data_IF_708657467999
#
_entry.id   IF_708657467999
#
_cell.length_a   1.000
_cell.length_b   1.000
_cell.length_c   1.000
_cell.angle_alpha   90.00
_cell.angle_beta   90.00
_cell.angle_gamma   90.00
#
_symmetry.space_group_name_H-M   'P 1'
#
loop_
_entity.id
_entity.type
_entity.pdbx_description
1 polymer ?
#
# COMPACT_ATOMS: atom_id res chain seq x y z
N UNK A 1 12.08 -28.34 -9.86
CA UNK A 1 13.69 -27.20 -10.50
C UNK A 1 12.75 -26.44 -11.20
N UNK A 2 12.25 -27.01 -13.14
CA UNK A 2 11.75 -25.76 -13.62
C UNK A 2 10.42 -24.29 -12.80
N UNK A 3 9.78 -25.35 -12.30
CA UNK A 3 8.87 -24.68 -11.60
C UNK A 3 9.02 -24.07 -10.12
N UNK A 4 9.92 -24.55 -9.51
CA UNK A 4 10.64 -23.22 -8.20
C UNK A 4 11.54 -22.24 -8.89
N UNK A 5 12.21 -22.22 -9.88
CA UNK A 5 13.10 -21.27 -10.58
C UNK A 5 12.07 -19.72 -11.22
N UNK A 6 10.79 -20.27 -11.96
CA UNK A 6 9.98 -19.60 -12.45
C UNK A 6 9.38 -18.90 -10.98
N UNK A 7 8.39 -19.67 -10.21
CA UNK A 7 8.26 -19.12 -8.79
C UNK A 7 8.79 -17.71 -8.11
N UNK A 8 10.35 -18.54 -8.46
CA UNK A 8 11.41 -17.55 -7.68
C UNK A 8 11.56 -16.19 -8.50
N UNK A 9 11.50 -16.49 -9.55
CA UNK A 9 11.69 -14.89 -10.63
C UNK A 9 10.39 -14.58 -10.48
N UNK A 10 9.39 -14.92 -10.32
CA UNK A 10 8.65 -13.99 -10.16
C UNK A 10 7.90 -13.62 -9.01
N UNK A 11 8.41 -14.23 -7.88
CA UNK A 11 8.75 -13.48 -6.64
C UNK A 11 9.72 -12.93 -6.53
N UNK A 12 10.69 -12.58 -6.62
CA UNK A 12 11.73 -11.36 -6.88
C UNK A 12 11.49 -10.74 -7.56
N UNK A 13 11.06 -10.56 -9.07
CA UNK A 13 10.91 -9.62 -9.99
C UNK A 13 9.76 -8.77 -9.45
N UNK A 14 8.44 -9.31 -9.00
CA UNK A 14 7.66 -8.60 -8.30
C UNK A 14 7.95 -7.89 -6.92
N UNK A 15 8.84 -8.58 -6.11
CA UNK A 15 9.68 -7.89 -4.72
C UNK A 15 10.40 -6.67 -4.88
N UNK A 16 12.09 -6.66 -6.35
CA UNK A 16 12.15 -5.98 -6.84
C UNK A 16 11.12 -4.53 -7.63
N UNK A 17 10.11 -5.17 -8.10
CA UNK A 17 9.25 -4.15 -8.94
C UNK A 17 8.85 -3.53 -8.08
N UNK A 18 8.29 -3.83 -6.97
CA UNK A 18 7.62 -2.78 -6.12
C UNK A 18 8.41 -2.01 -4.77
N UNK A 19 10.03 -2.69 -4.48
CA UNK A 19 10.53 -2.12 -3.77
C UNK A 19 11.42 -0.52 -4.56
N UNK A 20 11.29 -0.73 -5.97
CA UNK A 20 11.74 0.23 -7.04
C UNK A 20 10.80 1.10 -7.39
N UNK A 21 9.39 0.72 -7.36
CA UNK A 21 8.50 1.47 -7.57
C UNK A 21 8.05 2.50 -6.27
N UNK A 22 7.97 1.83 -5.24
CA UNK A 22 8.06 2.35 -3.88
C UNK A 22 8.61 3.40 -3.98
N UNK A 23 10.01 3.16 -3.82
CA UNK A 23 10.97 4.21 -3.93
C UNK A 23 11.11 5.27 -5.17
N UNK A 24 10.65 5.30 -6.02
CA UNK A 24 10.67 6.53 -7.47
C UNK A 24 9.46 7.20 -6.78
N UNK A 25 8.35 6.71 -6.40
CA UNK A 25 7.02 7.15 -5.69
C UNK A 25 6.81 7.80 -4.71
N UNK A 26 8.16 7.74 -3.96
CA UNK A 26 7.80 7.91 -2.28
C UNK A 26 7.66 9.77 -2.05
N UNK A 27 8.72 10.15 -2.90
CA UNK A 27 8.61 12.27 -3.04
C UNK A 27 6.90 12.52 -3.12
N UNK A 28 6.23 11.71 -3.54
CA UNK A 28 5.00 12.12 -4.06
C UNK A 28 3.56 11.19 -3.15
N UNK A 29 4.49 10.37 -1.73
CA UNK A 29 3.59 10.14 -0.63
C UNK A 29 4.28 11.17 0.30
N UNK A 30 5.56 11.81 0.16
CA UNK A 30 5.69 12.59 1.28
C UNK A 30 4.83 13.68 1.46
N UNK A 31 4.73 13.93 -0.08
CA UNK A 31 3.97 15.75 -0.47
C UNK A 31 2.43 15.29 -0.41
N UNK A 32 2.05 14.15 -0.87
CA UNK A 32 0.44 13.67 -0.67
C UNK A 32 0.21 13.52 1.01
N UNK A 33 1.27 13.06 1.68
CA UNK A 33 0.91 12.76 3.47
C UNK A 33 0.66 14.12 4.26
N UNK A 34 2.06 15.09 3.76
CA UNK A 34 1.79 16.55 4.25
C UNK A 34 0.70 16.88 3.91
N UNK A 35 0.59 17.51 2.18
CA UNK A 35 -0.73 17.87 2.05
C UNK A 35 -1.98 17.40 2.71
N UNK A 36 -2.18 16.00 3.19
CA UNK A 36 -3.36 16.02 3.88
C UNK A 36 -3.25 15.57 5.19
N UNK A 37 -2.09 15.98 5.99
CA UNK A 37 -2.34 15.77 7.47
C UNK A 37 -2.50 17.91 7.76
N UNK A 38 -2.08 18.48 6.52
CA UNK A 38 -2.30 19.96 6.98
C UNK A 38 -4.23 19.96 7.14
N UNK A 39 -4.72 20.23 8.12
CA UNK A 39 -5.94 21.25 8.40
C UNK A 39 -5.51 22.67 8.42
N UNK A 40 -6.62 23.17 7.68
CA UNK A 40 -6.52 24.44 7.81
C UNK A 40 -6.69 25.77 9.17
N UNK A 41 -5.60 25.93 9.48
CA UNK A 41 -5.47 26.63 11.02
C UNK A 41 -5.52 28.01 10.99
N UNK A 42 -6.36 28.89 11.48
CA UNK A 42 -5.83 30.33 11.27
C UNK A 42 -5.85 31.24 10.04
N UNK A 43 -6.47 30.83 9.05
CA UNK A 43 -6.73 31.73 7.87
C UNK A 43 -5.93 31.67 7.25
N UNK A 44 -4.69 30.70 7.36
CA UNK A 44 -3.47 31.01 6.69
C UNK A 44 -3.49 29.10 6.17
N UNK A 45 -3.31 28.92 4.58
CA UNK A 45 -3.32 27.56 4.15
C UNK A 45 -2.08 27.61 3.61
N UNK A 46 -1.34 26.99 3.90
CA UNK A 46 0.31 26.64 3.63
C UNK A 46 0.72 26.12 2.52
N UNK A 47 -0.04 25.06 1.85
CA UNK A 47 0.10 24.65 0.61
C UNK A 47 -1.46 24.66 0.03
N UNK A 48 -1.65 25.20 -0.98
CA UNK A 48 -2.45 25.19 -2.29
C UNK A 48 -2.84 23.80 -2.88
N UNK A 49 -1.64 23.45 -3.60
CA UNK A 49 -1.32 22.37 -3.71
C UNK A 49 -0.44 21.42 -3.34
N UNK A 50 -0.63 19.94 -3.86
CA UNK A 50 0.91 19.25 -3.53
C UNK A 50 1.88 20.07 -4.41
N UNK A 51 2.43 20.16 -5.68
CA UNK A 51 3.11 20.67 -6.12
C UNK A 51 4.06 21.79 -4.67
N UNK A 52 3.27 22.50 -4.57
CA UNK A 52 3.39 23.81 -3.18
C UNK A 52 5.17 22.93 -2.49
N UNK A 53 4.15 21.89 -2.13
CA UNK A 53 5.10 20.79 -0.64
C UNK A 53 6.22 20.80 -1.62
N UNK A 54 6.10 20.07 -2.78
CA UNK A 54 7.58 19.86 -3.32
C UNK A 54 8.49 20.82 -3.88
N UNK A 55 7.85 22.14 -4.12
CA UNK A 55 8.50 23.29 -4.34
C UNK A 55 9.33 24.10 -3.32
N UNK A 56 8.62 23.87 -1.89
CA UNK A 56 8.97 24.03 -0.95
C UNK A 56 10.58 23.05 -0.34
N UNK A 57 10.07 21.99 -0.83
CA UNK A 57 11.75 20.68 -1.02
C UNK A 57 13.00 21.40 -1.57
N UNK A 58 12.23 21.80 -2.78
CA UNK A 58 13.38 22.35 -4.03
C UNK A 58 13.93 23.82 -3.26
N UNK A 59 13.04 24.18 -2.92
CA UNK A 59 13.60 25.64 -2.59
C UNK A 59 14.38 25.84 -1.21
N UNK A 60 13.80 24.73 -0.24
CA UNK A 60 14.78 24.80 1.04
C UNK A 60 16.29 23.73 1.09
N UNK A 61 16.15 23.42 -0.37
CA UNK A 61 17.66 22.44 -0.67
C UNK A 61 17.71 21.35 0.15
N UNK A 62 16.55 20.95 0.57
CA UNK A 62 16.34 19.81 1.83
C UNK A 62 14.97 18.45 0.38
N UNK A 63 15.75 18.66 -0.63
CA UNK A 63 15.51 17.08 -1.53
C UNK A 63 14.96 15.93 -1.04
N UNK A 64 16.24 15.54 -0.40
CA UNK A 64 16.10 14.44 0.12
C UNK A 64 15.62 14.01 1.51
N UNK A 65 14.91 15.57 2.17
CA UNK A 65 13.49 15.15 3.46
C UNK A 65 12.38 14.55 2.60
N UNK A 66 12.09 14.52 1.23
CA UNK A 66 10.97 13.65 0.72
C UNK A 66 11.06 12.56 1.18
N UNK A 67 12.93 12.16 1.62
CA UNK A 67 12.69 10.45 1.52
C UNK A 67 12.28 10.65 3.34
N UNK A 68 11.90 10.98 4.53
CA UNK A 68 11.58 10.86 5.39
C UNK A 68 11.01 9.93 5.73
N UNK A 69 11.54 8.78 7.07
CA UNK A 69 10.27 7.50 7.15
C UNK A 69 10.50 6.45 6.21
N UNK A 70 11.31 6.78 5.14
CA UNK A 70 11.50 5.50 3.81
C UNK A 70 11.63 3.63 4.34
N UNK A 71 12.86 4.02 5.22
CA UNK A 71 13.28 2.96 5.46
C UNK A 71 12.15 2.22 7.26
N UNK A 72 11.40 2.95 7.61
CA UNK A 72 10.73 3.09 8.66
C UNK A 72 9.32 2.38 7.58
N UNK A 73 8.72 3.05 6.74
CA UNK A 73 7.85 2.31 6.46
C UNK A 73 8.03 0.96 5.08
N UNK A 74 9.03 0.63 4.57
CA UNK A 74 9.79 -0.43 4.38
C UNK A 74 9.97 -1.75 5.60
N UNK A 75 10.32 -1.40 6.88
CA UNK A 75 10.18 -2.27 7.83
C UNK A 75 9.01 -2.38 8.09
N UNK A 76 8.00 -1.20 8.64
CA UNK A 76 6.49 -1.30 9.01
C UNK A 76 5.81 -2.83 7.79
N UNK A 77 6.37 -2.37 6.39
CA UNK A 77 5.69 -3.23 5.45
C UNK A 77 6.05 -4.93 5.56
N UNK A 78 7.77 -5.12 5.59
CA UNK A 78 8.45 -6.29 5.79
C UNK A 78 7.52 -6.81 7.09
N UNK A 79 7.76 -6.12 8.25
CA UNK A 79 6.56 -6.97 9.17
C UNK A 79 5.36 -6.86 9.37
N UNK A 80 4.55 -6.50 8.42
CA UNK A 80 3.09 -6.74 8.01
C UNK A 80 2.71 -7.38 6.75
N UNK A 81 4.06 -7.90 5.93
CA UNK A 81 3.34 -8.63 5.28
C UNK A 81 4.19 -10.34 6.07
N UNK A 82 4.95 -10.64 6.68
CA UNK A 82 5.14 -11.54 7.74
C UNK A 82 4.60 -11.66 8.84
N UNK A 83 3.66 -11.09 9.51
CA UNK A 83 2.48 -11.06 10.52
C UNK A 83 1.43 -11.68 9.94
N UNK A 84 0.76 -10.97 8.41
CA UNK A 84 -0.05 -11.47 8.27
C UNK A 84 0.28 -12.60 6.70
N UNK A 85 0.96 -13.38 6.45
CA UNK A 85 0.73 -14.72 6.11
C UNK A 85 1.03 -15.67 7.28
N UNK A 86 2.02 -15.22 8.26
CA UNK A 86 2.21 -16.26 9.68
C UNK A 86 0.99 -16.46 10.39
N UNK A 87 0.17 -15.57 10.54
CA UNK A 87 -0.86 -15.38 10.78
C UNK A 87 -2.44 -15.91 10.33
N UNK A 88 -2.51 -15.55 8.99
CA UNK A 88 -3.40 -16.28 7.71
C UNK A 88 -3.06 -17.66 8.16
N UNK A 89 -1.69 -18.10 7.64
CA UNK A 89 -1.59 -19.69 7.92
C UNK A 89 -1.65 -20.42 9.09
N UNK A 90 -1.37 -20.28 10.88
CA UNK A 90 -1.81 -20.14 12.06
C UNK A 90 -3.52 -20.31 11.54
N UNK A 91 -4.25 -19.35 11.57
CA UNK A 91 -5.51 -19.55 11.93
C UNK A 91 -6.19 -20.32 10.84
N UNK A 92 -5.62 -20.71 9.33
CA UNK A 92 -6.11 -21.52 8.78
C UNK A 92 -5.78 -22.90 9.42
N UNK A 93 -4.69 -23.39 9.73
CA UNK A 93 -4.50 -24.98 10.28
C UNK A 93 -5.23 -24.73 11.55
N UNK A 94 -5.64 -24.02 12.74
CA UNK A 94 -6.45 -24.04 13.48
C UNK A 94 -8.11 -24.75 13.04
N UNK A 95 -8.54 -23.45 12.34
CA UNK A 95 -9.55 -24.03 11.63
C UNK A 95 -9.86 -24.99 11.26
N UNK A 96 -8.75 -25.63 10.03
CA UNK A 96 -8.73 -27.26 9.60
C UNK A 96 -8.90 -28.35 10.66
N UNK A 97 -8.07 -27.73 12.03
CA UNK A 97 -7.88 -29.39 12.52
C UNK A 97 -8.85 -29.48 13.42
N UNK A 98 -9.95 -28.25 14.11
CA UNK A 98 -10.62 -27.97 14.37
C UNK A 98 -12.40 -28.46 13.77
N UNK A 99 -12.07 -27.99 12.38
CA UNK A 99 -13.54 -28.35 11.69
C UNK A 99 -13.39 -30.03 11.10
N UNK A 100 -12.25 -30.78 11.02
CA UNK A 100 -12.13 -32.05 10.32
C UNK A 100 -11.88 -31.94 8.89
N UNK A 101 -12.24 -30.32 8.26
CA UNK A 101 -12.25 -30.43 6.37
C UNK A 101 -10.92 -29.91 6.46
N UNK A 102 -11.20 -31.07 4.82
CA UNK A 102 -9.67 -31.01 3.86
C UNK A 102 -9.21 -29.73 3.26
N UNK A 103 -10.64 -28.51 3.56
CA UNK A 103 -10.83 -27.73 2.73
C UNK A 103 -11.30 -26.38 3.45
N UNK A 104 -11.00 -24.91 3.31
CA UNK A 104 -11.69 -23.79 4.16
C UNK A 104 -12.75 -23.62 3.19
N UNK A 105 -13.82 -23.10 2.78
CA UNK A 105 -15.21 -22.56 2.16
C UNK A 105 -14.39 -20.98 2.05
N UNK A 106 -15.49 -20.50 1.24
CA UNK A 106 -14.80 -19.42 0.80
C UNK A 106 -15.28 -18.05 2.36
N UNK A 107 -16.42 -18.51 3.04
CA UNK A 107 -17.04 -17.63 4.09
C UNK A 107 -16.00 -17.74 5.40
N UNK A 108 -15.39 -18.93 5.28
CA UNK A 108 -14.37 -19.25 7.04
C UNK A 108 -12.90 -18.70 6.58
N UNK A 109 -12.71 -19.12 4.55
CA UNK A 109 -11.56 -18.32 4.36
C UNK A 109 -11.22 -16.74 4.47
N UNK A 110 -12.60 -15.96 4.37
CA UNK A 110 -12.67 -14.23 4.77
C UNK A 110 -12.49 -13.72 6.61
N UNK A 111 -12.96 -15.04 6.84
CA UNK A 111 -12.88 -14.85 8.77
C UNK A 111 -11.79 -14.99 9.40
N UNK A 112 -11.01 -15.93 8.68
CA UNK A 112 -9.43 -15.88 9.09
C UNK A 112 -8.53 -15.07 8.41
N UNK A 113 -8.76 -14.71 7.00
CA UNK A 113 -8.07 -13.06 6.34
C UNK A 113 -8.17 -11.93 6.92
N UNK A 114 -9.64 -11.94 7.54
CA UNK A 114 -9.90 -10.82 8.32
C UNK A 114 -9.53 -10.97 9.86
N UNK A 115 -9.03 -11.61 10.33
CA UNK A 115 -8.48 -11.96 11.73
C UNK A 115 -6.87 -11.88 11.60
N UNK A 116 -6.26 -12.29 10.71
CA UNK A 116 -5.18 -12.38 10.18
C UNK A 116 -4.40 -10.75 10.47
N UNK A 117 -5.48 -10.19 9.15
CA UNK A 117 -4.95 -8.45 8.71
C UNK A 117 -5.58 -7.65 10.23
N UNK A 118 -6.13 -8.12 10.79
CA UNK A 118 -6.84 -7.84 12.59
C UNK A 118 -5.67 -7.66 13.20
N UNK A 119 -4.78 -8.54 13.25
CA UNK A 119 -3.44 -8.94 13.89
C UNK A 119 -2.54 -8.07 13.63
N UNK A 120 -2.23 -8.49 12.40
CA UNK A 120 -1.33 -7.18 11.41
C UNK A 120 -1.50 -5.92 11.31
N UNK A 121 -2.55 -5.59 11.28
CA UNK A 121 -2.68 -3.82 11.99
C UNK A 121 -2.20 -3.75 13.45
N UNK A 122 -3.04 -4.61 14.28
CA UNK A 122 -2.16 -4.43 16.32
C UNK A 122 -1.03 -4.09 16.11
N UNK A 123 -0.30 -5.17 15.37
CA UNK A 123 1.04 -5.03 15.61
C UNK A 123 2.06 -4.16 14.79
N UNK A 124 1.35 -3.46 13.76
CA UNK A 124 2.26 -2.72 12.95
C UNK A 124 1.77 -1.35 13.09
N UNK A 125 0.93 -1.14 13.65
CA UNK A 125 0.31 0.45 14.15
C UNK A 125 1.24 1.28 14.58
N UNK A 126 2.36 0.71 15.68
CA UNK A 126 2.84 1.75 16.26
C UNK A 126 3.69 2.10 14.97
N UNK A 127 4.55 1.43 14.40
CA UNK A 127 5.59 1.46 12.96
C UNK A 127 4.84 2.68 11.94
N UNK A 128 3.50 2.64 11.90
CA UNK A 128 2.43 3.26 10.60
C UNK A 128 2.51 4.30 11.58
N UNK A 129 1.87 4.89 12.44
CA UNK A 129 2.26 5.91 12.91
C UNK A 129 3.29 6.74 12.91
N UNK A 130 4.48 6.41 13.70
CA UNK A 130 6.31 6.58 13.70
C UNK A 130 6.07 7.32 12.09
N UNK A 131 6.51 6.11 11.18
CA UNK A 131 6.30 6.28 9.54
C UNK A 131 5.34 7.97 9.45
N UNK A 132 4.28 7.91 9.23
CA UNK A 132 3.26 9.03 8.78
C UNK A 132 3.80 10.57 10.09
N UNK A 133 4.25 10.62 11.01
CA UNK A 133 4.88 11.75 11.99
C UNK A 133 6.07 11.51 11.33
N UNK A 134 6.93 11.06 10.90
CA UNK A 134 8.24 11.48 10.41
C UNK A 134 7.76 11.80 8.67
N UNK A 135 6.80 11.37 7.83
CA UNK A 135 6.44 12.13 6.67
C UNK A 135 5.88 13.48 6.70
N UNK A 136 5.21 13.62 7.81
CA UNK A 136 4.53 15.29 8.23
C UNK A 136 5.39 15.80 8.58
N UNK A 137 6.78 15.65 9.37
CA UNK A 137 7.31 16.33 9.80
C UNK A 137 7.70 17.46 8.80
N UNK A 138 8.14 18.82 9.33
CA UNK A 138 9.04 19.65 8.58
C UNK A 138 10.65 18.98 8.21
N UNK A 139 10.59 19.34 6.57
CA UNK A 139 11.45 19.34 6.28
C UNK A 139 13.20 19.23 7.06
N UNK A 140 13.59 18.24 6.92
CA UNK A 140 15.00 18.39 7.54
C UNK A 140 14.83 18.22 9.02
N UNK A 141 13.88 18.14 9.66
CA UNK A 141 13.45 18.41 10.89
C UNK A 141 12.99 16.74 11.51
N UNK A 142 12.84 16.07 10.79
CA UNK A 142 12.26 14.42 10.94
C UNK A 142 13.35 13.73 11.93
N UNK A 143 12.98 13.35 13.46
CA UNK A 143 13.25 12.22 13.95
C UNK A 143 13.83 10.81 13.47
N UNK A 144 14.41 10.27 13.68
CA UNK A 144 14.64 8.94 13.55
C UNK A 144 13.83 8.11 14.30
N UNK A 145 13.65 6.37 14.02
CA UNK A 145 12.57 5.76 14.02
C UNK A 145 12.16 5.46 15.20
N UNK A 146 14.06 5.90 15.88
CA UNK A 146 14.07 5.05 17.57
C UNK A 146 13.52 6.18 18.38
N UNK A 147 14.02 7.36 17.89
CA UNK A 147 13.57 8.77 18.88
C UNK A 147 11.72 9.03 19.02
N UNK A 148 11.55 8.71 17.72
CA UNK A 148 9.95 8.90 17.31
C UNK A 148 9.01 7.80 18.26
N UNK A 149 9.76 6.62 18.20
CA UNK A 149 9.08 5.42 19.14
C UNK A 149 9.17 5.96 20.98
N UNK A 150 10.67 6.02 20.82
CA UNK A 150 11.22 6.58 23.04
C UNK A 150 9.89 7.62 23.44
N UNK A 151 9.77 8.75 22.93
CA UNK A 151 9.59 9.80 23.20
C UNK A 151 7.82 10.57 23.23
N UNK A 152 7.24 9.37 23.00
CA UNK A 152 5.85 8.93 22.63
C UNK A 152 5.17 7.59 23.69
N UNK A 153 3.86 8.29 24.24
CA UNK A 153 2.99 7.50 25.27
C UNK A 153 2.72 6.42 24.32
N UNK A 154 2.80 5.11 25.06
CA UNK A 154 2.59 3.82 24.34
C UNK A 154 1.16 3.98 24.10
N UNK A 155 0.15 5.08 24.55
CA UNK A 155 -1.45 4.92 23.67
C UNK A 155 -0.96 5.82 22.19
N UNK A 156 -0.07 6.83 22.28
CA UNK A 156 -0.23 7.87 20.86
C UNK A 156 0.62 7.16 19.96
N UNK A 157 1.27 6.11 19.77
CA UNK A 157 2.09 5.06 18.98
C UNK A 157 0.81 4.25 17.98
N UNK A 158 -0.72 4.31 19.40
CA UNK A 158 -1.66 3.49 18.59
C UNK A 158 -3.12 4.70 18.31
N UNK A 159 -2.13 5.58 18.04
CA UNK A 159 -3.70 6.80 17.13
C UNK A 159 -3.62 6.64 16.11
N UNK A 160 -5.02 6.02 16.21
CA UNK A 160 -6.11 5.82 14.62
C UNK A 160 -5.85 4.42 14.72
N UNK A 161 -5.69 3.29 15.45
CA UNK A 161 -5.93 1.91 15.31
C UNK A 161 -7.39 1.76 14.81
N UNK A 162 -8.92 2.33 15.28
CA UNK A 162 -9.74 2.00 14.81
C UNK A 162 -9.85 2.33 13.60
N UNK A 163 -9.65 3.05 12.55
CA UNK A 163 -9.11 3.71 11.31
C UNK A 163 -8.63 2.46 10.89
N UNK A 164 -7.18 2.43 11.03
CA UNK A 164 -6.53 1.44 10.34
C UNK A 164 -7.43 -0.13 10.62
N UNK A 165 -8.15 -0.05 11.58
CA UNK A 165 -8.51 -1.97 11.28
C UNK A 165 -10.09 -1.67 10.28
N UNK A 166 -10.67 -0.82 10.22
CA UNK A 166 -11.71 -0.26 8.91
C UNK A 166 -11.08 -0.49 7.14
N UNK A 167 -9.95 0.41 7.79
CA UNK A 167 -9.32 0.38 6.43
C UNK A 167 -9.02 -1.05 6.05
N UNK A 168 -8.71 -1.89 6.47
CA UNK A 168 -8.65 -3.57 6.40
C UNK A 168 -9.32 -3.94 5.48
N UNK A 169 -10.70 -3.28 5.56
CA UNK A 169 -11.75 -4.00 4.12
C UNK A 169 -11.22 -3.31 2.85
N UNK A 170 -10.51 -2.14 3.19
CA UNK A 170 -10.16 -1.80 1.62
C UNK A 170 -9.72 -3.07 0.40
N UNK A 171 -8.39 -3.58 0.81
CA UNK A 171 -8.52 -4.33 -0.48
C UNK A 171 -9.58 -5.93 -0.47
N UNK A 172 -10.68 -6.44 0.09
CA UNK A 172 -11.76 -6.44 -0.21
C UNK A 172 -12.99 -5.46 -0.91
N UNK A 173 -12.95 -4.29 -0.41
CA UNK A 173 -13.73 -3.76 -1.92
C UNK A 173 -12.94 -4.14 -2.86
N UNK A 174 -11.55 -3.74 -3.13
CA UNK A 174 -10.69 -3.51 -3.78
C UNK A 174 -11.14 -5.03 -4.93
N UNK A 175 -11.02 -6.04 -4.29
CA UNK A 175 -11.27 -7.23 -4.91
C UNK A 175 -13.00 -7.75 -5.43
N UNK A 176 -13.73 -7.52 -4.24
CA UNK A 176 -14.97 -7.58 -5.11
C UNK A 176 -15.06 -6.44 -6.34
N UNK A 177 -14.61 -5.61 -6.12
CA UNK A 177 -15.33 -4.53 -7.57
C UNK A 177 -14.17 -5.14 -8.35
N UNK A 178 -12.93 -5.77 -8.49
CA UNK A 178 -12.06 -6.37 -9.58
C UNK A 178 -12.82 -7.57 -10.25
N UNK A 179 -13.28 -8.40 -9.28
CA UNK A 179 -14.18 -9.93 -9.42
C UNK A 179 -15.50 -9.16 -10.45
N UNK A 180 -16.37 -8.15 -10.35
CA UNK A 180 -17.54 -7.99 -10.87
C UNK A 180 -16.89 -7.35 -12.16
N UNK A 181 -16.06 -6.61 -12.41
CA UNK A 181 -15.59 -6.03 -13.24
C UNK A 181 -15.10 -6.77 -14.50
N UNK A 182 -14.43 -7.85 -14.03
CA UNK A 182 -13.70 -8.94 -14.79
C UNK A 182 -15.19 -9.70 -15.03
N UNK A 183 -16.11 -10.23 -14.74
CA UNK A 183 -17.23 -11.09 -15.06
C UNK A 183 -17.98 -10.12 -16.09
N UNK A 184 -17.91 -8.96 -15.79
CA UNK A 184 -19.04 -8.70 -16.97
C UNK A 184 -18.41 -8.12 -17.89
N UNK A 185 -16.87 -8.22 -18.26
CA UNK A 185 -15.71 -8.48 -19.55
C UNK A 185 -15.86 -9.27 -20.08
N UNK A 186 -16.10 -10.35 -19.41
CA UNK A 186 -15.96 -11.79 -19.54
C UNK A 186 -16.96 -12.37 -20.45
N UNK A 187 -17.90 -11.76 -19.55
CA UNK A 187 -19.59 -12.19 -20.32
C UNK A 187 -20.10 -11.84 -21.67
N UNK A 188 -19.56 -10.47 -21.39
CA UNK A 188 -19.58 -9.50 -22.79
C UNK A 188 -18.45 -10.06 -23.67
N UNK A 189 -17.66 -10.56 -23.67
CA UNK A 189 -16.82 -11.50 -24.65
C UNK A 189 -17.13 -12.63 -24.90
N UNK A 190 -17.93 -13.65 -24.45
CA UNK A 190 -18.63 -14.33 -24.61
C UNK A 190 -19.73 -14.27 -25.25
N UNK A 191 -20.49 -13.27 -25.39
CA UNK A 191 -21.42 -12.50 -26.24
C UNK A 191 -20.96 -12.47 -27.37
N UNK A 192 -19.60 -11.68 -27.78
CA UNK A 192 -19.08 -11.68 -28.88
C UNK A 192 -18.38 -12.87 -29.80
N UNK A 193 -17.73 -13.91 -29.15
CA UNK A 193 -17.26 -14.81 -29.20
C UNK A 193 -18.03 -16.42 -29.37
N UNK A 194 -19.40 -15.98 -30.21
CA UNK A 194 -20.25 -16.80 -30.61
C UNK A 194 -19.32 -17.75 -31.95
N UNK A 195 -18.17 -17.28 -32.42
CA UNK A 195 -17.36 -18.28 -33.15
C UNK A 195 -15.99 -18.39 -32.74
N UNK A 196 -15.68 -19.48 -33.05
CA UNK A 196 -13.92 -19.80 -32.59
C UNK A 196 -14.07 -19.99 -31.40
N UNK A 197 -12.87 -21.52 -31.68
CA UNK A 197 -12.95 -22.61 -30.14
C UNK A 197 -11.92 -21.96 -28.69
N UNK A 198 -12.23 -22.38 -28.03
CA UNK A 198 -11.56 -22.97 -26.76
C UNK A 198 -10.37 -22.71 -26.23
N UNK A 199 -9.82 -21.41 -25.81
CA UNK A 199 -8.67 -21.49 -25.32
C UNK A 199 -9.03 -21.21 -23.62
N UNK A 200 -8.01 -21.58 -22.99
CA UNK A 200 -8.50 -21.10 -21.22
C UNK A 200 -8.55 -19.61 -21.17
N UNK A 201 -9.53 -18.27 -20.59
CA UNK A 201 -9.58 -17.50 -21.16
C UNK A 201 -9.45 -16.81 -19.60
N UNK A 202 -7.45 -16.70 -20.28
CA UNK A 202 -6.76 -15.75 -19.26
C UNK A 202 -6.97 -14.33 -19.83
N UNK A 203 -7.46 -13.21 -18.91
CA UNK A 203 -6.95 -12.08 -18.99
C UNK A 203 -5.96 -11.53 -19.75
N UNK A 204 -5.89 -10.96 -20.88
CA UNK A 204 -4.34 -10.13 -20.85
C UNK A 204 -4.27 -9.34 -20.16
N UNK A 205 -2.76 -9.35 -19.72
CA UNK A 205 -2.05 -8.91 -18.41
C UNK A 205 -2.50 -7.16 -18.41
N UNK A 206 -2.07 -6.73 -19.69
CA UNK A 206 -2.96 -5.42 -19.82
C UNK A 206 -4.64 -5.05 -19.54
N UNK A 207 -5.44 -6.07 -19.54
CA UNK A 207 -6.86 -6.06 -18.94
C UNK A 207 -6.32 -6.34 -17.71
N UNK A 208 -5.90 -7.29 -17.27
CA UNK A 208 -5.95 -7.46 -15.65
C UNK A 208 -5.66 -6.17 -14.91
N UNK A 209 -4.31 -5.43 -15.55
CA UNK A 209 -4.01 -4.38 -15.08
C UNK A 209 -4.73 -2.81 -14.65
N UNK A 210 -5.63 -2.84 -15.88
CA UNK A 210 -6.67 -1.92 -16.24
C UNK A 210 -7.96 -2.13 -15.22
N UNK A 211 -8.34 -3.20 -15.11
CA UNK A 211 -9.50 -3.81 -14.53
C UNK A 211 -8.90 -3.41 -12.56
N UNK A 212 -7.15 -3.67 -12.59
CA UNK A 212 -7.00 -3.84 -10.94
C UNK A 212 -6.69 -2.49 -10.41
N UNK A 213 -6.00 -1.72 -11.37
CA UNK A 213 -5.93 -0.07 -11.12
C UNK A 213 -7.98 0.33 -10.79
N UNK A 214 -8.93 0.39 -11.70
CA UNK A 214 -9.72 0.81 -11.64
C UNK A 214 -10.45 0.21 -10.02
N UNK A 215 -10.74 -0.48 -10.02
CA UNK A 215 -11.07 -1.40 -8.76
C UNK A 215 -10.35 -0.85 -7.53
N UNK A 216 -8.90 -0.70 -7.41
CA UNK A 216 -8.08 -0.15 -6.82
C UNK A 216 -8.56 1.72 -6.37
N UNK A 217 -8.88 2.34 -7.43
CA UNK A 217 -9.14 3.40 -7.61
C UNK A 217 -10.71 3.65 -6.83
N UNK A 218 -11.41 2.95 -7.59
CA UNK A 218 -13.06 2.96 -6.52
C UNK A 218 -12.80 2.50 -4.91
N UNK A 219 -11.92 1.69 -4.63
CA UNK A 219 -12.34 1.28 -3.61
C UNK A 219 -11.22 2.44 -2.76
N UNK A 220 -10.09 3.48 -3.44
CA UNK A 220 -9.76 4.18 -2.76
C UNK A 220 -10.97 5.39 -2.83
N UNK A 221 -11.39 6.07 -3.47
CA UNK A 221 -12.73 6.90 -3.17
C UNK A 221 -13.45 6.52 -2.08
N UNK A 222 -14.20 5.34 -2.21
CA UNK A 222 -14.47 5.01 -1.51
C UNK A 222 -14.06 5.18 0.26
N UNK A 223 -13.23 4.58 0.70
CA UNK A 223 -12.52 4.39 2.04
C UNK A 223 -11.18 5.89 2.20
N UNK A 224 -11.51 6.67 1.09
CA UNK A 224 -10.30 8.19 1.19
C UNK A 224 -11.11 8.90 2.64
N UNK A 225 -12.19 9.22 2.85
CA UNK A 225 -12.58 10.08 3.99
C UNK A 225 -11.97 9.27 5.30
N UNK A 226 -11.62 7.79 5.37
CA UNK A 226 -11.29 7.25 6.76
C UNK A 226 -8.98 7.24 6.46
N UNK A 227 -9.27 7.41 4.83
CA UNK A 227 -7.50 7.44 4.74
C UNK A 227 -7.21 8.82 5.36
N UNK A 228 -8.40 10.18 5.50
CA UNK A 228 -7.60 11.75 5.42
C UNK A 228 -8.22 11.47 7.12
N UNK A 229 -8.52 10.78 7.92
CA UNK A 229 -8.64 10.92 9.15
C UNK A 229 -7.56 10.09 10.00
N UNK A 230 -7.22 8.95 9.48
CA UNK A 230 -6.01 8.12 9.57
C UNK A 230 -5.14 9.21 9.70
N UNK A 231 -4.80 9.96 8.87
CA UNK A 231 -3.14 10.82 8.39
C UNK A 231 -3.59 11.50 9.70
N UNK A 232 -4.68 12.73 9.69
CA UNK A 232 -4.83 13.54 10.61
C UNK A 232 -4.79 13.15 12.19
N UNK A 233 -5.04 11.88 12.61
CA UNK A 233 -5.04 11.45 13.66
C UNK A 233 -3.20 11.01 14.17
N UNK A 234 -2.53 10.26 13.04
CA UNK A 234 -1.69 9.87 13.39
C UNK A 234 -0.37 11.30 13.21
N UNK A 235 -0.84 12.48 12.88
CA UNK A 235 0.03 13.57 12.35
C UNK A 235 -0.30 14.40 13.90
N UNK A 236 -1.27 14.29 14.53
CA UNK A 236 -1.46 15.28 15.29
C UNK A 236 -0.43 15.97 16.51
N UNK A 237 0.62 15.25 16.69
CA UNK A 237 1.70 16.18 17.40
C UNK A 237 2.55 17.35 16.83
N UNK A 238 2.74 16.73 15.53
CA UNK A 238 3.56 18.10 14.55
C UNK A 238 3.31 19.46 14.56
N UNK A 239 2.04 19.95 15.22
CA UNK A 239 1.51 21.49 15.22
C UNK A 239 2.29 22.27 16.59
N UNK A 240 3.38 22.51 16.43
CA UNK A 240 4.23 23.67 17.41
C UNK A 240 2.63 24.48 17.80
N UNK A 241 1.24 24.91 17.60
CA UNK A 241 0.28 25.62 17.16
C UNK A 241 -0.36 25.52 18.37
N UNK A 242 -0.40 24.11 18.79
CA UNK A 242 -1.52 23.46 19.84
C UNK A 242 -1.46 23.92 21.28
N UNK A 243 -1.46 25.22 21.83
CA UNK A 243 -1.44 25.36 23.31
C UNK A 243 -1.81 24.51 24.09
N UNK A 244 -2.88 23.67 23.89
CA UNK A 244 -4.14 23.39 24.83
C UNK A 244 -4.09 22.05 24.71
N UNK A 245 -4.13 21.00 25.36
CA UNK A 245 -3.96 19.51 25.41
C UNK A 245 -5.28 18.94 25.23
N UNK A 246 -6.05 19.68 25.30
CA UNK A 246 -7.61 19.36 25.55
C UNK A 246 -8.10 19.01 23.97
N UNK A 247 -7.68 20.17 23.31
CA UNK A 247 -7.79 20.50 21.88
C UNK A 247 -6.99 18.98 20.92
N UNK A 248 -5.72 19.08 21.48
CA UNK A 248 -5.17 18.21 20.78
C UNK A 248 -5.52 16.12 20.82
N UNK A 249 -6.15 16.83 21.99
CA UNK A 249 -7.08 15.18 22.64
C UNK A 249 -8.02 15.02 21.63
N UNK A 250 -8.57 16.12 21.87
CA UNK A 250 -9.96 16.04 20.53
C UNK A 250 -9.43 15.65 19.16
N UNK A 251 -8.61 16.66 18.97
CA UNK A 251 -7.95 16.25 17.49
C UNK A 251 -7.15 14.43 16.89
N UNK A 252 -7.10 14.06 18.06
CA UNK A 252 -6.46 12.64 18.27
C UNK A 252 -7.47 11.78 18.13
N UNK A 253 -8.95 12.22 18.59
CA UNK A 253 -10.38 11.57 18.23
C UNK A 253 -10.78 11.38 17.00
N UNK A 254 -11.26 10.17 16.65
CA UNK A 254 -11.93 10.06 15.46
C UNK A 254 -13.17 11.02 15.31
N UNK A 255 -14.21 11.55 15.75
CA UNK A 255 -15.31 11.97 16.18
C UNK A 255 -14.39 13.41 16.19
N UNK A 256 -13.40 13.74 16.54
CA UNK A 256 -13.17 15.21 16.27
C UNK A 256 -12.06 15.86 15.07
N UNK A 257 -11.36 14.33 14.53
CA UNK A 257 -10.90 14.22 13.15
C UNK A 257 -12.20 14.88 12.29
N UNK A 258 -12.96 14.19 12.27
CA UNK A 258 -14.56 14.34 11.26
C UNK A 258 -15.23 15.71 11.62
N UNK A 259 -14.71 16.08 13.19
CA UNK A 259 -15.67 17.17 13.55
C UNK A 259 -14.60 18.23 12.66
N UNK A 260 -13.64 18.19 12.97
CA UNK A 260 -12.86 19.26 12.56
C UNK A 260 -12.60 19.68 11.20
N UNK A 261 -12.44 18.54 10.48
CA UNK A 261 -12.23 18.31 8.50
C UNK A 261 -13.63 19.26 8.74
N UNK A 262 -14.94 18.59 8.74
CA UNK A 262 -16.51 19.52 8.59
C UNK A 262 -16.46 20.34 8.70
N UNK A 263 -16.06 21.12 9.79
CA UNK A 263 -16.10 22.69 10.30
C UNK A 263 -15.24 23.37 9.68
N UNK A 264 -14.30 23.08 9.35
CA UNK A 264 -12.81 23.87 8.88
C UNK A 264 -13.16 24.27 6.95
N UNK A 265 -13.07 23.30 6.65
CA UNK A 265 -12.83 22.41 5.29
C UNK A 265 -14.52 22.10 4.22
N UNK A 266 -15.09 21.81 4.96
CA UNK A 266 -16.70 21.21 4.36
C UNK A 266 -16.36 19.61 3.87
N UNK A 267 -17.73 19.46 3.13
CA UNK A 267 -17.51 18.11 2.66
C UNK A 267 -16.42 17.76 1.64
N UNK A 268 -16.34 18.64 0.59
CA UNK A 268 -14.90 18.49 0.01
C UNK A 268 -13.15 18.21 0.68
N UNK A 269 -13.28 18.73 1.57
CA UNK A 269 -12.05 18.87 2.47
C UNK A 269 -11.94 16.96 2.81
N UNK A 270 -12.52 16.20 2.85
CA UNK A 270 -12.18 14.55 3.23
C UNK A 270 -11.96 14.19 1.98
N UNK A 271 -12.08 15.15 0.93
CA UNK A 271 -11.12 14.32 -0.39
C UNK A 271 -9.63 14.99 -0.78
N UNK A 272 -9.41 16.03 0.24
CA UNK A 272 -8.05 16.66 -0.48
C UNK A 272 -7.10 15.72 -0.02
N UNK A 273 -6.38 15.67 -1.44
CA UNK A 273 -5.16 15.14 -1.77
C UNK A 273 -5.15 13.62 -2.57
N UNK A 274 -6.77 13.38 -2.98
CA UNK A 274 -7.46 12.28 -3.45
C UNK A 274 -6.80 11.91 -5.02
N UNK A 275 -6.36 13.13 -6.04
CA UNK A 275 -5.93 13.15 -6.79
C UNK A 275 -4.49 12.64 -7.39
N UNK A 276 -3.42 12.94 -5.69
CA UNK A 276 -1.99 12.44 -5.97
C UNK A 276 -2.33 11.32 -5.35
N UNK A 277 -3.55 10.43 -4.29
CA UNK A 277 -3.53 9.17 -4.27
C UNK A 277 -3.95 8.56 -5.28
N UNK A 278 -4.38 8.86 -6.29
CA UNK A 278 -5.25 8.20 -7.53
C UNK A 278 -3.92 7.67 -8.14
N UNK A 279 -3.28 9.19 -8.38
CA UNK A 279 -2.25 9.33 -9.47
C UNK A 279 -1.37 8.33 -9.15
N UNK A 280 -0.58 8.41 -7.94
CA UNK A 280 0.53 7.68 -7.10
C UNK A 280 -0.04 5.94 -7.13
N UNK A 281 -1.40 5.77 -7.13
CA UNK A 281 -2.11 4.10 -7.27
C UNK A 281 -1.30 4.03 -8.94
N UNK A 282 -2.03 4.41 -9.64
CA UNK A 282 -1.74 4.41 -11.31
C UNK A 282 -0.53 3.77 -12.20
N UNK A 283 0.17 5.04 -11.46
CA UNK A 283 2.01 5.00 -11.69
C UNK A 283 2.70 4.00 -11.18
N UNK A 284 2.46 3.35 -9.67
CA UNK A 284 2.58 2.61 -8.89
C UNK A 284 2.52 1.04 -9.74
N UNK A 285 1.35 1.03 -10.06
CA UNK A 285 0.97 0.05 -10.64
C UNK A 285 1.38 -0.52 -11.99
N UNK A 286 1.60 0.68 -12.54
CA UNK A 286 2.04 0.80 -14.30
C UNK A 286 3.84 0.71 -13.88
N UNK A 287 4.30 1.38 -12.90
CA UNK A 287 5.81 0.73 -13.02
C UNK A 287 6.32 -0.36 -12.42
N UNK A 288 5.27 -1.05 -11.54
CA UNK A 288 5.52 -2.09 -11.21
C UNK A 288 5.36 -3.60 -12.05
N UNK A 289 4.70 -3.55 -13.01
CA UNK A 289 4.12 -4.24 -14.24
C UNK A 289 5.40 -4.03 -15.35
N UNK A 290 5.93 -2.88 -15.20
CA UNK A 290 6.89 -2.19 -16.14
C UNK A 290 8.59 -2.90 -16.07
N UNK A 291 8.38 -2.84 -14.58
CA UNK A 291 10.00 -3.39 -14.05
C UNK A 291 9.92 -5.30 -13.94
N UNK A 292 8.29 -5.65 -13.97
CA UNK A 292 8.04 -7.40 -13.77
C UNK A 292 8.39 -7.44 -15.13
N UNK A 293 7.94 -7.27 -15.87
CA UNK A 293 8.25 -7.12 -17.52
C UNK A 293 9.30 -7.18 -18.37
N UNK A 294 9.94 -6.24 -17.73
CA UNK A 294 11.67 -6.20 -17.86
C UNK A 294 12.41 -7.14 -16.96
N UNK A 295 12.12 -7.61 -15.85
CA UNK A 295 12.65 -7.98 -15.24
C UNK A 295 12.28 -9.81 -15.64
N UNK A 296 11.26 -10.42 -15.89
CA UNK A 296 11.07 -11.87 -16.42
C UNK A 296 11.85 -12.12 -17.57
N UNK A 297 11.56 -10.77 -18.68
CA UNK A 297 12.27 -11.16 -20.01
C UNK A 297 13.84 -11.04 -19.82
N UNK A 298 14.23 -10.32 -18.87
CA UNK A 298 15.95 -10.65 -18.51
C UNK A 298 16.11 -11.94 -18.16
N UNK A 299 14.93 -12.03 -16.76
CA UNK A 299 15.39 -13.54 -16.16
C UNK A 299 15.04 -14.87 -17.41
N UNK A 300 14.75 -14.69 -18.10
CA UNK A 300 14.31 -15.61 -19.28
C UNK A 300 15.32 -15.61 -20.34
N UNK A 301 16.38 -14.51 -20.59
CA UNK A 301 17.96 -14.35 -21.89
C UNK A 301 18.55 -15.36 -20.92
N UNK A 302 18.25 -14.83 -19.74
CA UNK A 302 20.04 -15.44 -18.97
C UNK A 302 19.35 -16.98 -18.31
N UNK A 303 18.62 -17.22 -18.00
CA UNK A 303 18.17 -18.86 -18.51
C UNK A 303 18.57 -19.46 -19.56
N UNK A 304 17.74 -19.35 -20.84
CA UNK A 304 18.44 -19.40 -21.79
C UNK A 304 19.80 -19.50 -22.09
N UNK A 305 20.68 -18.18 -21.72
CA UNK A 305 21.92 -18.64 -22.08
C UNK A 305 22.67 -19.42 -20.85
N UNK A 306 22.37 -20.05 -19.81
CA UNK A 306 22.62 -20.57 -18.98
C UNK A 306 22.24 -21.55 -19.41
N UNK A 307 21.31 -22.10 -19.71
CA UNK A 307 21.01 -23.68 -20.35
C UNK A 307 21.80 -23.84 -21.90
N UNK A 308 21.92 -23.01 -22.62
CA UNK A 308 22.92 -23.36 -23.71
C UNK A 308 24.51 -23.35 -23.26
N UNK A 309 24.69 -22.46 -21.96
CA UNK A 309 25.90 -22.99 -21.48
C UNK A 309 26.61 -24.30 -20.99
N UNK A 310 25.35 -24.50 -19.96
CA UNK A 310 25.32 -26.16 -19.63
C UNK A 310 25.53 -27.38 -20.38
N UNK A 311 24.53 -27.05 -21.46
CA UNK A 311 24.95 -27.91 -22.47
C UNK A 311 26.20 -28.35 -23.04
N UNK A 312 26.79 -26.92 -23.65
CA UNK A 312 28.09 -26.60 -24.16
C UNK A 312 29.04 -27.66 -23.34
N UNK A 313 29.37 -27.38 -22.18
CA UNK A 313 29.98 -27.68 -21.06
C UNK A 313 29.50 -29.70 -21.09
N UNK A 314 28.40 -29.94 -21.15
CA UNK A 314 27.85 -31.37 -20.91
C UNK A 314 28.82 -32.16 -22.03
N UNK A 315 28.64 -31.55 -23.50
CA UNK A 315 29.12 -31.94 -24.25
C UNK A 315 30.53 -31.84 -24.23
N UNK A 316 31.46 -31.17 -23.83
CA UNK A 316 32.61 -31.02 -24.00
C UNK A 316 33.06 -32.37 -22.61
N UNK A 317 32.54 -32.72 -21.91
CA UNK A 317 33.08 -33.79 -20.52
C UNK A 317 32.47 -35.30 -21.35
N UNK A 318 32.01 -35.09 -22.36
CA UNK A 318 31.12 -36.49 -22.97
C UNK A 318 32.53 -36.99 -24.03
N UNK A 319 33.20 -35.64 -24.95
CA UNK A 319 34.14 -36.31 -25.74
C UNK A 319 35.72 -36.10 -25.11
N UNK A 320 35.48 -35.98 -23.63
CA UNK A 320 37.63 -36.22 -23.64
C UNK A 320 36.99 -37.98 -22.45
#
# INVERSE_FOLDING_TARGET
MAFDLESISEATSGAIGALVSTTILYPLDTCKTKYQAEVRAHNQQRYRNISDVLWEAISTRQVLSLYQGLGTKNLQSFISQFVYFYGYSFFKRLYLQKSGSKSIGTKANLIVAAAAGACTVIVTQPLDTASSRMQTSAFGKSKSLWKTLSEGTWSEAFDGLGISLLLTANPSIQYTVFDQLKDRLLKGQLVNQRQTESSPQALSAFSAFVLGALSKCIATCLTYPAIRCKVMIQSAESDDAVRDEAQLKARKTVSGAIYSIWKREGLLGFFKGLHAQILKTVLSSALLLMIKEKITKTTWVLMLALQRYLFTTRTRLKSS
#
